data_IF_348079228631
#
_entry.id   IF_348079228631
#
_cell.length_a   1.000
_cell.length_b   1.000
_cell.length_c   1.000
_cell.angle_alpha   90.00
_cell.angle_beta   90.00
_cell.angle_gamma   90.00
#
_symmetry.space_group_name_H-M   'P 1'
#
loop_
_entity.id
_entity.type
_entity.pdbx_description
1 polymer ?
#
# COMPACT_ATOMS: atom_id res chain seq x y z
N UNK A 1 -23.73 17.48 -13.05
CA UNK A 1 -23.08 17.64 -12.62
C UNK A 1 -23.05 17.79 -10.81
N UNK A 2 -21.62 16.94 -10.50
CA UNK A 2 -21.75 16.68 -8.53
C UNK A 2 -20.84 17.93 -8.27
N UNK A 3 -20.78 18.04 -6.91
CA UNK A 3 -20.05 18.84 -5.89
C UNK A 3 -18.53 17.38 -6.10
N UNK A 4 -19.08 16.57 -6.16
CA UNK A 4 -18.20 15.93 -5.80
C UNK A 4 -17.11 16.10 -6.98
N UNK A 5 -17.41 15.63 -8.52
CA UNK A 5 -16.59 16.40 -9.64
C UNK A 5 -15.42 17.50 -8.79
N UNK A 6 -16.54 18.29 -8.76
CA UNK A 6 -15.80 19.93 -8.19
C UNK A 6 -14.71 19.65 -7.53
N UNK A 7 -14.64 18.63 -6.24
CA UNK A 7 -13.58 18.27 -5.20
C UNK A 7 -12.61 17.40 -5.73
N UNK A 8 -12.85 16.57 -6.45
CA UNK A 8 -11.90 15.89 -7.30
C UNK A 8 -11.17 16.59 -8.15
N UNK A 9 -11.37 17.34 -9.19
CA UNK A 9 -10.35 19.02 -9.60
C UNK A 9 -9.96 20.08 -8.87
N UNK A 10 -9.71 19.71 -7.26
CA UNK A 10 -9.25 20.81 -6.74
C UNK A 10 -7.70 19.86 -6.34
N UNK A 11 -6.89 21.01 -6.08
CA UNK A 11 -5.54 20.74 -5.90
C UNK A 11 -5.21 20.52 -4.29
N UNK A 12 -4.66 19.17 -4.08
CA UNK A 12 -4.33 19.31 -2.70
C UNK A 12 -2.46 19.23 -2.27
N UNK A 13 -2.65 19.04 -0.68
CA UNK A 13 -1.62 19.14 0.09
C UNK A 13 -1.91 18.29 1.05
N UNK A 14 -1.13 17.16 0.94
CA UNK A 14 -0.99 16.60 2.24
C UNK A 14 0.10 16.29 2.97
N UNK A 15 0.50 17.26 3.66
CA UNK A 15 1.24 17.20 4.93
C UNK A 15 2.03 15.79 5.34
N UNK A 16 3.30 16.07 5.76
CA UNK A 16 3.49 14.20 6.55
C UNK A 16 2.73 13.75 7.85
N UNK A 17 2.67 15.45 8.50
CA UNK A 17 2.24 15.27 9.67
C UNK A 17 0.62 15.31 9.60
N UNK A 18 0.50 15.12 8.37
CA UNK A 18 -1.65 15.76 8.52
C UNK A 18 -1.91 14.19 7.85
N UNK A 19 -1.41 13.27 7.34
CA UNK A 19 -1.58 12.23 6.62
C UNK A 19 -2.85 11.21 7.41
N UNK A 20 -3.65 11.23 6.94
CA UNK A 20 -5.13 10.66 7.60
C UNK A 20 -4.75 9.21 8.02
N UNK A 21 -4.30 8.20 8.88
CA UNK A 21 -3.52 7.57 9.28
C UNK A 21 -5.22 7.00 9.69
N UNK A 22 -5.77 5.21 9.75
CA UNK A 22 -6.27 4.77 9.97
C UNK A 22 -5.62 3.61 10.29
N UNK A 23 -6.60 2.86 11.69
CA UNK A 23 -5.71 1.59 12.07
C UNK A 23 -6.53 0.29 10.96
N UNK A 24 -5.83 -0.23 10.66
CA UNK A 24 -6.04 -2.11 10.27
C UNK A 24 -6.61 -2.52 11.20
N UNK A 25 -7.44 -3.24 10.89
CA UNK A 25 -7.63 -4.42 11.28
C UNK A 25 -7.92 -6.25 10.62
N UNK A 26 -7.04 -7.17 11.35
CA UNK A 26 -6.38 -8.26 10.37
C UNK A 26 -7.67 -9.13 10.64
N UNK A 27 -8.09 -9.82 9.52
CA UNK A 27 -8.93 -10.77 9.84
C UNK A 27 -9.01 -12.16 10.60
N UNK A 28 -10.16 -12.11 11.51
CA UNK A 28 -10.26 -13.01 12.60
C UNK A 28 -8.50 -14.84 12.62
N UNK A 29 -8.06 -15.14 13.19
CA UNK A 29 -7.22 -15.64 13.14
C UNK A 29 -6.03 -15.41 12.30
N UNK A 30 -5.62 -14.72 11.32
CA UNK A 30 -4.69 -13.59 10.51
C UNK A 30 -3.78 -13.76 12.01
N UNK A 31 -2.24 -13.78 11.60
CA UNK A 31 -1.15 -13.40 12.70
C UNK A 31 -0.48 -11.85 12.40
N UNK A 32 -0.07 -11.47 13.22
CA UNK A 32 0.50 -9.84 13.24
C UNK A 32 -0.82 -8.99 13.98
N UNK A 33 -0.22 -7.92 13.57
CA UNK A 33 -1.06 -6.76 14.58
C UNK A 33 -1.60 -5.82 13.69
N UNK A 34 -1.76 -6.01 12.83
CA UNK A 34 -2.50 -4.94 11.39
C UNK A 34 -1.23 -4.03 10.99
N UNK A 35 -1.83 -2.95 10.71
CA UNK A 35 -1.32 -1.69 10.31
C UNK A 35 -1.89 -0.41 10.37
N UNK A 36 -1.68 0.36 9.69
CA UNK A 36 -2.32 1.43 9.39
C UNK A 36 -2.30 2.12 7.48
N UNK A 37 -3.75 2.70 7.17
CA UNK A 37 -3.46 3.61 5.53
C UNK A 37 -3.92 4.73 6.14
N UNK A 38 -3.09 5.47 5.22
CA UNK A 38 -3.82 6.73 5.10
C UNK A 38 -4.07 6.89 3.34
N UNK A 39 -5.59 7.02 3.19
CA UNK A 39 -5.90 7.05 2.04
C UNK A 39 -5.75 8.19 1.59
N UNK A 40 -5.56 8.75 0.12
CA UNK A 40 -5.37 9.90 -0.17
C UNK A 40 -5.66 10.62 -1.15
N UNK A 41 -5.97 9.71 -2.24
CA UNK A 41 -7.20 10.14 -3.53
C UNK A 41 -7.56 8.58 -4.16
N UNK A 42 -8.56 8.97 -4.66
CA UNK A 42 -9.66 7.53 -5.33
C UNK A 42 -10.41 8.18 -6.66
N UNK A 43 -9.66 7.71 -7.70
CA UNK A 43 -10.52 8.47 -8.90
C UNK A 43 -11.65 8.30 -9.10
N UNK A 44 -12.12 9.27 -9.79
CA UNK A 44 -13.82 9.39 -9.70
C UNK A 44 -15.09 7.92 -10.22
N UNK A 45 -13.77 7.56 -10.88
CA UNK A 45 -14.02 5.93 -11.32
C UNK A 45 -14.11 4.49 -10.36
N UNK A 46 -13.10 5.26 -9.72
CA UNK A 46 -12.81 4.29 -8.39
C UNK A 46 -11.55 3.39 -9.00
N UNK A 47 -10.58 3.72 -10.50
CA UNK A 47 -10.14 2.70 -10.33
C UNK A 47 -8.70 3.22 -10.20
N UNK A 48 -8.14 4.31 -9.73
CA UNK A 48 -6.98 4.65 -9.42
C UNK A 48 -7.16 4.89 -8.04
N UNK A 49 -6.31 4.56 -6.83
CA UNK A 49 -6.64 4.61 -5.57
C UNK A 49 -5.05 4.74 -5.00
N UNK A 50 -4.58 5.70 -4.20
CA UNK A 50 -3.62 6.23 -3.72
C UNK A 50 -3.24 6.20 -2.55
N UNK A 51 -2.54 5.75 -1.91
CA UNK A 51 -2.57 6.33 -0.01
C UNK A 51 -0.88 5.81 0.47
N UNK A 52 -0.90 6.19 1.91
CA UNK A 52 0.23 5.72 2.34
C UNK A 52 -0.22 4.31 3.23
N UNK A 53 0.53 3.17 4.04
CA UNK A 53 0.78 1.84 4.14
C UNK A 53 1.52 1.77 5.35
N UNK A 54 1.48 1.29 6.49
CA UNK A 54 2.68 1.57 7.34
C UNK A 54 2.43 -0.13 8.32
N UNK A 55 3.04 -0.61 8.36
CA UNK A 55 2.91 -1.96 9.13
C UNK A 55 4.07 -2.32 10.05
N UNK A 56 4.05 -2.80 11.41
CA UNK A 56 5.11 -3.42 12.16
C UNK A 56 5.76 -4.62 11.56
N UNK A 57 6.74 -5.55 12.20
CA UNK A 57 7.31 -6.14 11.29
C UNK A 57 6.48 -7.87 11.56
N UNK A 58 6.43 -8.66 10.62
CA UNK A 58 5.26 -9.88 10.44
C UNK A 58 5.50 -10.14 9.38
N UNK A 59 4.84 -11.56 9.28
CA UNK A 59 5.26 -11.95 7.87
C UNK A 59 3.65 -12.79 7.38
N UNK A 60 3.36 -12.32 6.04
CA UNK A 60 1.95 -12.67 5.59
C UNK A 60 2.09 -13.39 4.06
N UNK A 61 1.38 -14.05 3.33
CA UNK A 61 1.08 -14.38 2.19
C UNK A 61 0.26 -13.35 1.49
N UNK A 62 0.57 -13.02 0.28
CA UNK A 62 -0.30 -12.34 -0.53
C UNK A 62 -0.18 -12.32 -1.94
N UNK A 63 -1.34 -12.59 -2.73
CA UNK A 63 -1.76 -12.24 -3.92
C UNK A 63 -2.27 -11.16 -4.62
N UNK A 64 -2.07 -10.41 -5.78
CA UNK A 64 -2.41 -8.95 -6.44
C UNK A 64 -3.57 -9.18 -6.85
N UNK A 65 -4.90 -8.37 -6.28
CA UNK A 65 -6.19 -8.63 -7.20
C UNK A 65 -5.77 -7.68 -8.36
N UNK A 66 -5.34 -6.78 -8.35
CA UNK A 66 -4.67 -5.07 -8.96
C UNK A 66 -3.63 -5.33 -9.35
N UNK A 67 -2.89 -4.13 -10.11
CA UNK A 67 -1.80 -3.90 -10.13
C UNK A 67 -1.24 -2.82 -9.20
N UNK A 68 -0.36 -2.91 -8.45
CA UNK A 68 0.38 -2.00 -7.67
C UNK A 68 1.60 -1.54 -7.62
N UNK A 69 1.77 0.22 -7.43
CA UNK A 69 3.49 0.47 -7.92
C UNK A 69 3.37 1.18 -6.17
N UNK A 70 4.83 0.28 -5.58
CA UNK A 70 4.79 1.40 -4.19
C UNK A 70 5.86 2.11 -3.98
N UNK A 71 6.29 3.10 -3.44
CA UNK A 71 7.97 3.80 -3.03
C UNK A 71 7.81 3.34 -1.28
N UNK A 72 8.86 2.67 -1.38
CA UNK A 72 9.31 2.49 0.14
C UNK A 72 9.99 3.58 0.94
N UNK A 73 9.19 4.37 1.62
CA UNK A 73 9.67 5.42 2.26
C UNK A 73 10.74 5.43 3.68
N UNK A 74 9.97 3.95 4.45
CA UNK A 74 10.93 3.75 5.71
C UNK A 74 11.00 2.02 5.72
N UNK A 75 12.08 1.47 6.38
CA UNK A 75 12.04 -0.11 6.78
C UNK A 75 12.40 -0.66 5.79
N UNK A 76 12.50 -2.04 6.31
CA UNK A 76 13.10 -2.88 5.20
C UNK A 76 12.33 -4.11 5.22
N UNK A 77 12.55 -5.14 4.14
CA UNK A 77 11.51 -6.03 4.11
C UNK A 77 12.04 -7.26 2.89
N UNK A 78 11.54 -8.06 3.31
CA UNK A 78 11.81 -9.08 1.99
C UNK A 78 10.75 -9.75 1.60
N UNK A 79 10.80 -9.72 0.41
CA UNK A 79 9.15 -10.33 -0.49
C UNK A 79 9.81 -11.74 -1.14
N UNK A 80 9.53 -13.13 -0.78
CA UNK A 80 9.88 -14.42 -1.19
C UNK A 80 8.75 -14.29 -2.40
N UNK A 81 9.12 -14.98 -3.62
CA UNK A 81 8.51 -14.97 -4.98
C UNK A 81 8.83 -15.82 -6.07
N UNK A 82 8.34 -16.49 -6.46
CA UNK A 82 9.10 -17.95 -7.42
C UNK A 82 10.46 -18.26 -6.75
N UNK A 83 10.76 -18.64 -5.68
CA UNK A 83 11.96 -19.89 -5.09
C UNK A 83 12.73 -18.08 -4.88
N UNK A 84 12.63 -17.00 -5.39
CA UNK A 84 13.29 -15.77 -4.98
C UNK A 84 13.18 -15.16 -3.92
N UNK A 85 14.19 -14.48 -3.28
CA UNK A 85 14.22 -13.25 -1.91
C UNK A 85 14.38 -12.24 -2.47
N UNK A 86 13.90 -11.26 -2.67
CA UNK A 86 13.90 -9.92 -3.23
C UNK A 86 13.86 -8.88 -1.66
N UNK A 87 14.95 -8.08 -1.67
CA UNK A 87 14.71 -7.58 -0.71
C UNK A 87 14.63 -5.90 -0.68
N UNK A 88 13.83 -5.01 0.17
CA UNK A 88 13.14 -4.25 -0.42
C UNK A 88 13.69 -2.67 0.62
N UNK A 89 14.27 -1.71 0.59
CA UNK A 89 14.37 -0.72 1.28
C UNK A 89 14.11 0.77 1.18
N UNK A 90 14.12 1.77 2.11
CA UNK A 90 13.76 2.88 1.75
C UNK A 90 14.36 3.48 0.65
N UNK A 91 13.50 4.31 -0.22
CA UNK A 91 13.67 4.87 -1.89
C UNK A 91 13.84 3.48 -2.78
N UNK A 92 13.37 2.51 -2.34
CA UNK A 92 13.42 1.67 -3.64
C UNK A 92 11.92 1.46 -3.87
N UNK A 93 11.57 1.31 -5.28
CA UNK A 93 10.11 1.04 -5.87
C UNK A 93 9.76 -0.33 -5.84
N UNK A 94 8.51 -0.48 -5.41
CA UNK A 94 8.00 -2.16 -5.94
C UNK A 94 7.13 -2.16 -6.23
N UNK A 95 7.04 -2.88 -7.42
CA UNK A 95 6.00 -3.08 -8.86
C UNK A 95 5.46 -4.64 -8.22
N UNK A 96 4.47 -4.95 -8.05
CA UNK A 96 3.71 -5.86 -8.08
C UNK A 96 2.01 -6.10 -8.85
N UNK A 97 2.44 -6.21 -10.17
CA UNK A 97 1.43 -6.86 -11.37
C UNK A 97 0.02 -7.33 -10.55
N UNK A 98 -0.93 -7.17 -10.99
CA UNK A 98 -2.10 -8.07 -11.27
C UNK A 98 -1.69 -9.36 -11.16
N UNK A 99 -2.08 -10.42 -10.27
CA UNK A 99 -1.56 -12.30 -10.52
C UNK A 99 -0.14 -12.14 -9.63
N UNK A 100 0.53 -11.18 -9.27
CA UNK A 100 1.72 -11.28 -8.57
C UNK A 100 1.47 -11.93 -7.24
N UNK A 101 2.45 -13.10 -6.80
CA UNK A 101 2.15 -13.69 -5.26
C UNK A 101 3.13 -13.72 -4.83
N UNK A 102 3.67 -13.48 -3.45
CA UNK A 102 4.78 -13.89 -3.02
C UNK A 102 4.03 -13.49 -1.41
N UNK A 103 5.74 -13.58 -0.51
CA UNK A 103 5.15 -13.93 1.05
C UNK A 103 6.01 -12.60 1.58
N UNK A 104 5.18 -11.56 2.57
CA UNK A 104 6.21 -10.32 3.02
C UNK A 104 6.80 -10.89 4.10
N UNK A 105 7.81 -10.87 4.22
CA UNK A 105 8.64 -10.66 5.95
C UNK A 105 9.29 -9.37 6.11
N UNK A 106 8.69 -8.49 6.97
CA UNK A 106 8.82 -7.21 7.21
C UNK A 106 9.79 -7.86 8.85
N UNK A 107 11.27 -7.04 8.90
CA UNK A 107 12.05 -6.96 9.22
C UNK A 107 12.13 -5.38 10.25
N UNK A 108 11.59 -4.62 9.78
CA UNK A 108 11.81 -3.28 10.21
C UNK A 108 10.41 -2.55 9.77
N UNK A 109 9.87 -1.83 10.68
CA UNK A 109 8.13 -1.29 10.26
C UNK A 109 8.43 -0.29 8.90
N UNK A 110 7.49 -0.71 7.89
CA UNK A 110 7.80 -0.61 6.31
C UNK A 110 6.36 0.73 6.44
N UNK A 111 6.98 1.86 6.03
CA UNK A 111 6.21 3.06 5.41
C UNK A 111 5.98 2.85 3.75
N UNK A 112 5.36 2.68 3.57
CA UNK A 112 5.21 2.99 1.83
C UNK A 112 4.23 3.71 1.15
N UNK A 113 4.26 4.38 0.30
CA UNK A 113 3.44 5.28 -0.70
C UNK A 113 3.02 4.43 -1.82
N UNK A 114 1.59 3.75 -1.93
CA UNK A 114 1.54 2.84 -3.08
C UNK A 114 0.08 3.86 -3.69
N UNK A 115 0.05 3.46 -5.06
CA UNK A 115 -0.89 3.92 -6.22
C UNK A 115 -0.98 2.27 -6.58
N UNK A 116 -2.36 2.10 -6.80
CA UNK A 116 -3.24 0.69 -7.40
C UNK A 116 -4.05 1.64 -8.15
N UNK A 117 -4.05 0.73 -9.26
CA UNK A 117 -5.05 0.23 -10.31
C UNK A 117 -5.75 -0.75 -10.60
N UNK A 118 -7.09 -0.73 -10.62
CA UNK A 118 -7.63 -1.64 -10.61
C UNK A 118 -8.97 -1.41 -11.74
N UNK A 119 -8.67 -2.62 -12.72
CA UNK A 119 -9.12 -2.35 -13.71
C UNK A 119 -11.06 -2.91 -13.68
N UNK A 120 -11.17 -3.61 -12.87
CA UNK A 120 -12.65 -4.38 -12.78
C UNK A 120 -12.54 -5.63 -12.63
#
# INVERSE_FOLDING_TARGET
MSETREQAAEIRVIHEGERPWTDLVDPPGTAGTGGAEAETFTSPDGALQTGFWRREPDTWSFERPYDEVALILAGEAEIETDGRVLTVRAGDLLVTPKGSAGTWRITETIVKFFAIYDRG
#
